data_IF_697585472067
#
_entry.id   IF_697585472067
#
_cell.length_a   1.000
_cell.length_b   1.000
_cell.length_c   1.000
_cell.angle_alpha   90.00
_cell.angle_beta   90.00
_cell.angle_gamma   90.00
#
_symmetry.space_group_name_H-M   'P 1'
#
loop_
_entity.id
_entity.type
_entity.pdbx_description
1 polymer ?
#
# COMPACT_ATOMS: atom_id res chain seq x y z
N UNK A 1 0.93 12.74 9.63
CA UNK A 1 1.71 13.68 8.54
C UNK A 1 2.74 14.53 9.18
N UNK A 2 1.85 15.79 10.03
CA UNK A 2 2.70 16.53 10.74
C UNK A 2 4.04 16.09 11.17
N UNK A 3 3.77 15.46 12.34
CA UNK A 3 4.56 14.44 13.07
C UNK A 3 5.65 13.75 11.63
N UNK A 4 5.91 13.37 10.68
CA UNK A 4 6.92 13.12 9.79
C UNK A 4 7.49 13.41 9.36
N UNK A 5 6.78 15.38 8.82
CA UNK A 5 7.30 16.05 8.16
C UNK A 5 8.11 17.31 9.34
N UNK A 6 8.06 17.13 10.22
CA UNK A 6 8.58 17.51 11.44
C UNK A 6 10.09 16.97 12.40
N UNK A 7 9.67 15.49 12.28
CA UNK A 7 10.50 14.47 12.63
C UNK A 7 11.44 13.64 11.89
N UNK A 8 11.14 13.36 10.95
CA UNK A 8 11.67 12.46 9.84
C UNK A 8 11.14 11.05 9.95
N UNK A 9 10.24 10.65 11.25
CA UNK A 9 10.17 9.78 12.09
C UNK A 9 8.84 9.20 11.05
N UNK A 10 8.78 7.80 10.57
CA UNK A 10 7.56 7.39 10.26
C UNK A 10 6.83 6.73 11.37
N UNK A 11 5.06 7.02 11.05
CA UNK A 11 4.04 7.24 12.00
C UNK A 11 4.08 5.36 12.88
N UNK A 12 3.76 5.59 14.12
CA UNK A 12 4.03 4.22 14.94
C UNK A 12 3.26 3.33 14.31
N UNK A 13 2.11 4.09 13.57
CA UNK A 13 0.90 3.04 13.52
C UNK A 13 1.29 2.36 12.07
N UNK A 14 2.29 2.19 11.42
CA UNK A 14 2.82 1.69 10.47
C UNK A 14 3.71 0.23 10.80
N UNK A 15 3.96 0.15 12.20
CA UNK A 15 4.76 -0.91 13.09
C UNK A 15 4.05 -2.46 12.75
N UNK A 16 4.94 -3.13 12.97
CA UNK A 16 4.26 -4.37 12.29
C UNK A 16 3.80 -5.39 13.65
N UNK A 17 3.70 -4.12 14.94
CA UNK A 17 3.25 -5.06 15.84
C UNK A 17 1.20 -4.62 16.06
N UNK A 18 1.24 -4.07 14.73
CA UNK A 18 -0.56 -3.24 14.46
C UNK A 18 -1.28 -4.34 13.98
N UNK A 19 -2.28 -4.32 14.04
CA UNK A 19 -3.02 -4.73 12.98
C UNK A 19 -2.83 -4.87 12.16
N UNK A 20 -2.95 -6.40 10.70
CA UNK A 20 -2.44 -5.90 9.56
C UNK A 20 -3.70 -4.95 8.55
N UNK A 21 -4.91 -5.28 8.61
CA UNK A 21 -6.05 -4.29 8.53
C UNK A 21 -5.76 -2.87 8.67
N UNK A 22 -5.45 -2.76 9.65
CA UNK A 22 -5.04 -1.41 10.08
C UNK A 22 -4.53 -0.69 9.74
N UNK A 23 -3.08 -1.34 9.70
CA UNK A 23 -1.72 -1.13 9.30
C UNK A 23 -1.75 -0.56 7.77
N UNK A 24 -2.85 -1.22 6.80
CA UNK A 24 -2.79 -1.20 5.44
C UNK A 24 -4.01 0.31 4.74
N UNK A 25 -4.98 0.25 5.89
CA UNK A 25 -5.99 1.34 5.82
C UNK A 25 -5.12 2.39 6.40
N UNK A 26 -4.17 2.12 7.04
CA UNK A 26 -3.50 3.72 7.79
C UNK A 26 -2.74 4.11 6.61
N UNK A 27 -2.06 2.98 5.87
CA UNK A 27 -0.38 3.06 4.93
C UNK A 27 -1.17 4.01 3.68
N UNK A 28 -2.94 3.72 3.12
CA UNK A 28 -3.28 4.05 2.19
C UNK A 28 -3.42 5.42 2.31
N UNK A 29 -3.91 5.93 3.95
CA UNK A 29 -4.08 7.32 3.77
C UNK A 29 -2.94 8.00 4.06
N UNK A 30 -1.77 7.08 4.25
CA UNK A 30 -0.80 8.17 4.55
C UNK A 30 0.12 8.36 3.08
N UNK A 31 -0.64 7.15 1.84
CA UNK A 31 -0.06 7.55 0.48
C UNK A 31 -0.35 8.36 0.37
N UNK A 32 -2.01 8.47 0.19
CA UNK A 32 -2.88 9.39 -0.74
C UNK A 32 -2.34 11.12 -0.14
N UNK A 33 -1.90 11.58 1.61
CA UNK A 33 -1.59 12.14 1.77
C UNK A 33 0.33 12.48 1.25
N UNK A 34 0.83 12.04 1.14
CA UNK A 34 2.41 12.01 0.83
C UNK A 34 2.70 12.12 -0.37
N UNK A 35 1.48 11.83 -1.56
CA UNK A 35 1.62 12.06 -2.76
C UNK A 35 0.61 13.38 -3.13
N UNK A 36 0.17 14.28 -2.16
CA UNK A 36 -0.37 15.29 -1.95
C UNK A 36 0.35 16.37 -1.71
N UNK A 37 1.43 16.39 -0.74
CA UNK A 37 2.62 17.14 -0.43
C UNK A 37 3.51 16.74 -0.65
N UNK A 38 4.00 15.46 -2.13
CA UNK A 38 5.49 15.13 -2.22
C UNK A 38 6.35 14.91 -1.64
N UNK A 39 5.70 13.82 -0.47
CA UNK A 39 7.28 13.16 0.56
C UNK A 39 7.23 12.38 0.05
N UNK A 40 8.42 12.23 -1.06
CA UNK A 40 8.36 10.71 -1.59
C UNK A 40 9.09 9.51 -0.66
N UNK A 41 10.10 10.14 0.27
CA UNK A 41 10.44 9.05 1.13
C UNK A 41 9.37 8.72 2.43
N UNK A 42 8.83 9.37 2.68
CA UNK A 42 6.95 8.13 3.14
C UNK A 42 6.43 7.66 2.13
N UNK A 43 6.06 8.08 0.57
CA UNK A 43 5.18 7.06 0.07
C UNK A 43 6.10 6.03 -0.38
N UNK A 44 7.84 6.18 -0.45
CA UNK A 44 8.20 5.16 -0.29
C UNK A 44 8.30 3.77 0.70
N UNK A 45 7.74 4.26 1.99
CA UNK A 45 7.65 3.50 3.10
C UNK A 45 6.47 2.89 3.12
N UNK A 46 5.33 3.37 2.78
CA UNK A 46 4.01 3.57 2.56
C UNK A 46 3.95 2.08 1.33
N UNK A 47 4.09 2.85 0.40
CA UNK A 47 4.62 1.31 -0.79
C UNK A 47 5.32 0.50 -0.19
N UNK A 48 6.23 0.38 0.31
CA UNK A 48 7.03 -1.44 0.70
C UNK A 48 5.78 -1.96 1.56
N UNK A 49 5.67 -1.08 3.02
CA UNK A 49 4.24 -1.67 3.69
C UNK A 49 2.82 -2.47 3.31
N UNK A 50 2.38 -1.28 2.24
CA UNK A 50 1.40 -1.99 1.88
C UNK A 50 1.89 -3.37 1.02
N UNK A 51 2.72 -3.31 0.08
CA UNK A 51 3.25 -4.23 -0.71
C UNK A 51 3.23 -5.99 0.19
N UNK A 52 3.96 -5.33 0.91
CA UNK A 52 4.51 -6.72 2.27
C UNK A 52 2.79 -6.82 2.94
N UNK A 53 1.60 -6.29 3.52
CA UNK A 53 0.39 -6.75 3.44
C UNK A 53 -0.49 -6.82 2.09
N UNK A 54 -0.09 -7.02 0.92
CA UNK A 54 -0.86 -7.70 0.49
C UNK A 54 -1.50 -8.94 0.11
N UNK A 55 -3.02 -9.11 0.40
CA UNK A 55 -3.22 -10.35 0.24
C UNK A 55 -4.36 -10.10 -1.18
N UNK A 56 -4.91 -11.57 -1.30
CA UNK A 56 -5.86 -11.83 -2.54
C UNK A 56 -7.07 -10.73 -2.46
N UNK A 57 -7.37 -11.01 -0.87
CA UNK A 57 -8.92 -10.10 -1.35
C UNK A 57 -8.44 -8.33 -0.87
N UNK A 58 -7.12 -8.03 -1.28
CA UNK A 58 -6.76 -6.55 -0.71
C UNK A 58 -5.78 -5.93 -1.83
N UNK A 59 -5.72 -7.16 -2.76
CA UNK A 59 -4.61 -6.84 -3.89
C UNK A 59 -5.38 -5.97 -4.93
N UNK A 60 -6.31 -6.21 -5.06
CA UNK A 60 -7.55 -5.38 -6.28
C UNK A 60 -7.24 -3.96 -5.49
N UNK A 61 -7.74 -4.31 -4.75
CA UNK A 61 -8.13 -2.35 -3.96
C UNK A 61 -7.04 -1.64 -3.91
N UNK A 62 -5.82 -2.55 -3.28
CA UNK A 62 -4.59 -1.62 -3.31
C UNK A 62 -3.85 -1.31 -4.51
N UNK A 63 -3.85 -2.30 -5.57
CA UNK A 63 -3.51 -1.86 -6.62
C UNK A 63 -4.13 -0.61 -7.69
N UNK A 64 -5.55 -0.58 -7.25
CA UNK A 64 -6.01 0.42 -7.69
C UNK A 64 -5.74 2.09 -7.16
N UNK A 65 -5.00 1.71 -5.77
CA UNK A 65 -4.71 2.94 -4.67
C UNK A 65 -3.35 3.28 -5.56
N UNK A 66 -2.52 2.12 -5.43
CA UNK A 66 -1.32 2.43 -6.67
C UNK A 66 -1.30 3.06 -8.34
N UNK A 67 -2.35 3.11 -8.97
CA UNK A 67 -2.77 3.67 -10.03
C UNK A 67 -3.07 5.17 -9.80
N UNK A 68 -3.83 5.14 -9.00
CA UNK A 68 -4.99 6.52 -8.63
C UNK A 68 -3.37 7.52 -8.22
N UNK A 69 -2.59 7.12 -7.29
CA UNK A 69 -1.45 7.97 -6.64
C UNK A 69 -0.08 7.98 -7.50
N UNK A 70 0.05 6.98 -8.52
CA UNK A 70 1.21 6.95 -9.14
C UNK A 70 2.34 6.02 -8.70
N UNK A 71 1.89 5.50 -8.11
CA UNK A 71 3.14 4.28 -6.87
C UNK A 71 3.81 3.58 -7.53
N UNK A 72 4.35 3.72 -8.72
CA UNK A 72 5.00 2.34 -9.72
C UNK A 72 5.45 1.19 -8.95
N UNK A 73 6.57 1.20 -8.00
CA UNK A 73 7.20 0.29 -7.19
C UNK A 73 5.91 -0.40 -6.46
N UNK A 74 4.98 -0.10 -6.00
CA UNK A 74 3.63 -0.89 -5.17
C UNK A 74 2.86 -1.29 -6.32
N UNK A 75 2.71 -0.24 -7.77
CA UNK A 75 1.93 -1.69 -8.67
C UNK A 75 2.96 -2.48 -9.49
N UNK A 76 4.19 -2.21 -9.43
CA UNK A 76 4.78 -3.23 -10.50
C UNK A 76 4.48 -4.99 -9.28
N UNK A 77 5.01 -4.54 -8.19
CA UNK A 77 5.12 -5.57 -7.10
C UNK A 77 3.83 -6.12 -7.15
N UNK A 78 2.43 -5.26 -7.09
CA UNK A 78 0.65 -6.04 -7.10
C UNK A 78 0.72 -6.88 -8.11
N UNK A 79 1.40 -6.56 -9.54
CA UNK A 79 1.28 -7.18 -10.69
C UNK A 79 1.83 -8.05 -11.01
N UNK A 80 3.14 -8.15 -9.88
CA UNK A 80 3.69 -9.44 -10.12
C UNK A 80 3.60 -10.29 -9.22
N UNK A 81 2.98 -10.17 -7.99
CA UNK A 81 1.89 -10.94 -6.72
C UNK A 81 0.91 -11.54 -7.79
N UNK A 82 -0.40 -10.76 -8.47
CA UNK A 82 -0.84 -11.40 -9.30
C UNK A 82 -0.73 -12.16 -10.28
N UNK A 83 0.09 -11.64 -11.46
CA UNK A 83 1.17 -12.53 -12.17
C UNK A 83 1.39 -14.07 -11.65
N UNK A 84 1.86 -14.14 -10.47
CA UNK A 84 3.29 -14.96 -9.56
C UNK A 84 1.79 -16.43 -9.63
N UNK A 85 0.58 -16.27 -9.76
CA UNK A 85 -0.30 -17.18 -9.59
C UNK A 85 -0.91 -17.55 -10.42
N UNK A 86 -1.59 -18.12 -11.07
CA UNK A 86 -3.25 -18.51 -11.51
C UNK A 86 -4.45 -17.74 -10.59
N UNK A 87 -4.16 -18.95 -9.96
CA UNK A 87 -4.88 -19.15 -8.38
C UNK A 87 -5.32 -17.36 -7.66
N UNK A 88 -4.59 -16.82 -7.57
CA UNK A 88 -4.41 -15.81 -6.94
C UNK A 88 -4.93 -14.62 -8.32
N UNK A 89 -5.27 -14.66 -9.32
CA UNK A 89 -5.48 -13.87 -10.56
C UNK A 89 -7.18 -14.22 -10.32
N UNK A 90 -7.20 -15.53 -10.61
CA UNK A 90 -8.92 -16.09 -10.26
C UNK A 90 -9.50 -15.37 -8.74
N UNK A 91 -8.90 -15.03 -7.62
CA UNK A 91 -9.57 -15.16 -6.27
C UNK A 91 -9.52 -13.83 -6.42
N UNK A 92 -8.40 -12.86 -7.10
CA UNK A 92 -8.25 -11.45 -7.17
C UNK A 92 -9.87 -11.15 -8.19
N UNK A 93 -9.81 -11.83 -9.26
CA UNK A 93 -10.93 -11.63 -10.21
C UNK A 93 -12.41 -11.78 -9.32
N UNK A 94 -12.42 -12.99 -8.02
CA UNK A 94 -13.39 -13.56 -7.70
C UNK A 94 -13.72 -12.51 -6.21
N UNK A 95 -12.83 -11.26 -5.98
CA UNK A 95 -13.16 -10.62 -5.51
C UNK A 95 -13.85 -9.10 -5.46
N UNK A 96 -14.18 -9.18 -6.98
CA UNK A 96 -14.88 -8.04 -7.84
C UNK A 96 -15.92 -7.91 -7.10
N UNK A 97 -16.28 -6.60 -6.94
CA UNK A 97 -18.02 -6.08 -6.29
C UNK A 97 -17.80 -5.19 -5.32
#
# INVERSE_FOLDING_TARGET
>A
MLRFVYTDVAPPELDDNEEPAAVTTMAQHLLAAADRYGLDRLKLICEAKLAACVEVATAATTLALAEQHGCALLKAKCVDFVNGSPETLDAVLATEG
#
